data_IF_429812068763
#
_entry.id   IF_429812068763
#
_cell.length_a   1.000
_cell.length_b   1.000
_cell.length_c   1.000
_cell.angle_alpha   90.00
_cell.angle_beta   90.00
_cell.angle_gamma   90.00
#
_symmetry.space_group_name_H-M   'P 1'
#
loop_
_entity.id
_entity.type
_entity.pdbx_description
1 polymer ?
#
# COMPACT_ATOMS: atom_id res chain seq x y z
N UNK A 1 14.33 1.97 -13.48
CA UNK A 1 15.27 3.12 -13.24
C UNK A 1 15.61 2.00 -11.63
N UNK A 2 16.99 2.52 -11.57
CA UNK A 2 17.87 2.57 -10.83
C UNK A 2 18.41 3.49 -9.89
N UNK A 3 18.00 3.51 -8.48
CA UNK A 3 18.86 4.81 -8.03
C UNK A 3 19.40 4.09 -6.38
N UNK A 4 20.08 4.56 -6.37
CA UNK A 4 21.29 4.54 -5.19
C UNK A 4 21.06 5.44 -4.00
N UNK A 5 21.20 4.90 -2.92
CA UNK A 5 20.31 6.24 -2.06
C UNK A 5 21.87 5.77 -0.87
N UNK A 6 22.61 6.68 -0.69
CA UNK A 6 23.64 6.46 0.31
C UNK A 6 23.43 7.50 1.43
N UNK A 7 23.60 6.06 2.55
CA UNK A 7 22.55 6.94 4.22
C UNK A 7 23.67 7.32 4.79
N UNK A 8 24.64 8.38 4.24
CA UNK A 8 25.80 8.99 5.25
C UNK A 8 25.15 10.02 5.51
N UNK A 9 23.91 10.36 5.67
CA UNK A 9 22.96 11.22 6.33
C UNK A 9 21.30 10.93 6.14
N UNK A 10 20.12 11.06 7.11
CA UNK A 10 19.07 11.28 7.02
C UNK A 10 18.72 11.84 5.37
N UNK A 11 17.72 11.23 4.66
CA UNK A 11 17.12 11.75 3.59
C UNK A 11 17.93 11.42 2.30
N UNK A 12 17.01 11.41 1.30
CA UNK A 12 17.28 11.13 -0.18
C UNK A 12 17.72 12.59 -0.65
N UNK A 13 18.35 12.05 -1.52
CA UNK A 13 19.47 13.06 -2.44
C UNK A 13 18.72 13.46 -3.41
N UNK A 14 17.87 14.52 -3.88
CA UNK A 14 16.52 15.23 -4.59
C UNK A 14 17.67 15.28 -6.08
N UNK A 15 18.92 15.47 -6.16
CA UNK A 15 19.57 15.19 -7.36
C UNK A 15 19.35 13.90 -8.21
N UNK A 16 19.10 12.88 -7.39
CA UNK A 16 19.11 11.30 -8.16
C UNK A 16 17.64 11.45 -8.02
N UNK A 17 16.63 11.66 -7.99
CA UNK A 17 14.84 11.92 -8.32
C UNK A 17 14.55 12.48 -9.69
N UNK A 18 13.63 11.75 -10.34
CA UNK A 18 13.06 12.08 -11.11
C UNK A 18 11.73 13.25 -11.14
N UNK A 19 12.56 14.38 -11.35
CA UNK A 19 11.02 15.30 -11.59
C UNK A 19 11.32 16.32 -12.53
N UNK A 20 10.74 15.69 -13.58
CA UNK A 20 10.21 15.62 -15.12
C UNK A 20 8.41 15.55 -14.64
N UNK A 21 8.36 15.61 -16.09
CA UNK A 21 6.50 14.72 -16.99
C UNK A 21 6.76 13.30 -17.58
N UNK A 22 6.72 12.30 -17.16
CA UNK A 22 6.65 11.04 -18.16
C UNK A 22 5.31 11.17 -18.50
N UNK A 23 4.44 11.01 -19.94
CA UNK A 23 3.44 10.67 -20.10
C UNK A 23 3.48 9.24 -21.21
N UNK A 24 2.70 8.24 -20.50
CA UNK A 24 2.58 7.42 -21.66
C UNK A 24 1.83 7.32 -22.84
N UNK A 25 0.64 8.31 -22.32
CA UNK A 25 -0.13 8.75 -23.87
C UNK A 25 -0.89 7.70 -23.80
N UNK A 26 -1.32 6.54 -22.66
CA UNK A 26 -1.99 5.52 -22.50
C UNK A 26 -1.65 3.83 -23.36
N UNK A 27 -0.38 4.76 -23.33
CA UNK A 27 0.89 3.44 -24.43
C UNK A 27 1.42 2.47 -23.17
N UNK A 28 1.37 1.33 -23.87
CA UNK A 28 2.39 0.05 -22.38
C UNK A 28 3.71 -0.08 -22.84
N UNK A 29 4.70 -0.53 -21.70
CA UNK A 29 5.93 -0.73 -21.64
C UNK A 29 5.83 -2.23 -21.39
N UNK A 30 6.25 -3.04 -22.14
CA UNK A 30 6.49 -4.04 -21.98
C UNK A 30 8.15 -4.95 -22.37
N UNK A 31 7.81 -5.75 -21.02
CA UNK A 31 9.53 -7.12 -21.21
C UNK A 31 10.23 -5.92 -20.37
N UNK A 32 9.71 -5.47 -19.47
CA UNK A 32 10.27 -4.97 -18.05
C UNK A 32 10.72 -6.04 -17.26
N UNK A 33 12.11 -5.74 -17.41
CA UNK A 33 12.54 -7.22 -16.55
C UNK A 33 14.38 -6.42 -15.59
N UNK A 34 13.73 -6.62 -14.25
CA UNK A 34 14.88 -5.96 -13.16
C UNK A 34 14.93 -7.01 -12.24
N UNK A 35 16.54 -7.30 -12.71
CA UNK A 35 16.82 -8.83 -11.36
C UNK A 35 18.29 -8.23 -10.84
N UNK A 36 18.34 -8.27 -9.37
CA UNK A 36 19.18 -8.17 -8.41
C UNK A 36 19.76 -9.19 -8.26
N UNK A 37 21.21 -9.24 -8.84
CA UNK A 37 22.11 -10.49 -8.23
C UNK A 37 22.83 -9.68 -7.05
N UNK A 38 23.41 -10.82 -6.62
CA UNK A 38 24.08 -10.63 -5.19
C UNK A 38 24.83 -9.70 -4.93
N UNK A 39 24.88 -8.43 -4.11
CA UNK A 39 25.56 -7.73 -3.29
C UNK A 39 26.39 -8.48 -2.55
N UNK A 40 28.22 -8.37 -3.02
CA UNK A 40 29.10 -8.96 -2.24
C UNK A 40 30.06 -7.66 -2.05
N UNK A 41 30.00 -6.76 -1.02
CA UNK A 41 30.99 -5.74 -0.34
C UNK A 41 30.75 -6.27 1.05
N UNK A 42 32.65 -7.13 1.01
CA UNK A 42 32.78 -7.34 2.25
C UNK A 42 33.57 -6.67 2.91
N UNK A 43 33.28 -6.17 4.10
CA UNK A 43 33.78 -4.67 4.98
C UNK A 43 33.13 -3.59 5.23
N UNK A 44 32.67 -3.06 4.20
CA UNK A 44 31.64 -2.18 4.31
C UNK A 44 30.31 -1.64 5.53
N UNK A 45 30.06 -1.07 6.35
CA UNK A 45 29.14 -0.54 6.90
C UNK A 45 27.89 0.39 6.43
N UNK A 46 28.51 0.70 4.99
CA UNK A 46 27.51 1.63 4.04
C UNK A 46 26.06 0.76 4.01
N UNK A 47 25.19 1.05 4.52
CA UNK A 47 23.67 0.65 3.84
C UNK A 47 23.42 1.13 3.26
N UNK A 48 23.20 0.42 1.71
CA UNK A 48 22.83 0.81 0.10
C UNK A 48 21.38 0.73 -0.12
N UNK A 49 20.65 1.81 0.14
CA UNK A 49 18.70 1.43 -0.06
C UNK A 49 18.63 1.18 -1.62
N UNK A 50 17.83 0.33 -2.09
CA UNK A 50 17.80 0.44 -3.76
C UNK A 50 16.24 0.78 -3.89
N UNK A 51 16.42 1.53 -4.81
CA UNK A 51 14.98 2.26 -5.05
C UNK A 51 14.63 1.42 -6.57
N UNK A 52 13.68 0.19 -7.13
CA UNK A 52 13.51 0.21 -8.19
C UNK A 52 11.95 -0.20 -8.73
N UNK A 53 11.71 0.05 -9.79
CA UNK A 53 10.66 0.08 -10.80
C UNK A 53 10.97 0.28 -12.23
N UNK A 54 9.77 1.18 -12.88
CA UNK A 54 9.78 1.88 -13.95
C UNK A 54 10.90 3.14 -13.68
N UNK A 55 10.56 3.78 -12.95
CA UNK A 55 11.02 4.79 -12.14
C UNK A 55 12.26 4.41 -10.65
N UNK A 56 13.82 4.69 -10.73
CA UNK A 56 13.92 3.97 -8.62
C UNK A 56 13.45 5.25 -8.12
N UNK A 57 12.93 6.65 -8.32
CA UNK A 57 12.27 7.73 -7.66
C UNK A 57 12.00 8.50 -8.17
N UNK A 58 10.78 9.26 -7.59
CA UNK A 58 9.83 10.35 -8.20
C UNK A 58 9.88 11.23 -7.22
N UNK A 59 10.33 12.75 -7.49
CA UNK A 59 10.95 13.26 -6.60
C UNK A 59 9.70 14.60 -6.52
N UNK A 60 9.45 15.48 -6.00
CA UNK A 60 8.37 16.49 -5.51
C UNK A 60 7.25 17.16 -7.01
N UNK A 61 8.40 17.14 -7.53
CA UNK A 61 8.07 17.94 -9.35
C UNK A 61 7.40 16.72 -9.81
N UNK A 62 7.95 15.74 -9.78
CA UNK A 62 8.10 14.55 -10.83
C UNK A 62 6.38 13.97 -11.18
N UNK A 63 6.21 13.95 -12.39
CA UNK A 63 4.65 12.84 -12.65
C UNK A 63 4.70 12.21 -13.71
N UNK A 64 4.27 10.92 -13.17
CA UNK A 64 3.98 9.92 -14.12
C UNK A 64 2.98 9.52 -14.67
N UNK A 65 2.44 9.43 -15.76
CA UNK A 65 0.75 9.47 -16.00
C UNK A 65 0.67 8.33 -17.00
N UNK A 66 -0.31 7.87 -17.11
CA UNK A 66 -1.38 7.40 -18.48
C UNK A 66 -0.29 6.33 -18.77
N UNK A 67 -0.08 5.25 -18.02
CA UNK A 67 1.20 4.21 -18.68
C UNK A 67 0.72 2.80 -18.00
N UNK A 68 0.87 1.48 -18.82
CA UNK A 68 0.81 0.42 -18.61
C UNK A 68 2.12 -0.66 -18.38
N UNK A 69 2.53 -0.82 -17.38
CA UNK A 69 3.81 -1.78 -17.32
C UNK A 69 3.78 -3.14 -17.66
N UNK A 70 4.54 -3.96 -17.98
CA UNK A 70 4.21 -5.20 -18.12
C UNK A 70 5.62 -5.83 -18.16
N UNK A 71 5.60 -6.95 -17.48
CA UNK A 71 7.19 -7.71 -17.30
C UNK A 71 7.02 -8.08 -15.69
N UNK A 72 8.24 -7.80 -15.60
CA UNK A 72 8.58 -9.08 -14.22
C UNK A 72 9.74 -7.91 -13.36
N UNK A 73 9.75 -7.86 -11.75
CA UNK A 73 10.77 -7.43 -10.86
C UNK A 73 11.01 -8.42 -9.66
N UNK A 74 12.69 -8.89 -9.90
CA UNK A 74 13.24 -9.98 -9.29
C UNK A 74 14.08 -9.16 -8.82
N UNK A 75 13.54 -8.37 -7.08
CA UNK A 75 14.68 -7.70 -6.07
C UNK A 75 15.00 -8.27 -5.00
N UNK A 76 15.34 -9.78 -5.17
CA UNK A 76 15.79 -10.70 -4.44
C UNK A 76 17.34 -10.58 -4.05
N UNK A 77 18.18 -10.03 -2.85
CA UNK A 77 19.35 -10.08 -2.39
C UNK A 77 19.57 -11.87 -1.79
N UNK A 78 20.13 -12.25 -2.59
CA UNK A 78 20.67 -13.48 -2.26
C UNK A 78 21.65 -13.27 -1.50
N UNK A 79 21.75 -13.84 0.33
CA UNK A 79 22.93 -14.23 0.75
C UNK A 79 22.69 -13.17 2.20
N UNK A 80 21.98 -12.12 2.35
CA UNK A 80 21.41 -11.57 3.46
C UNK A 80 20.39 -10.80 3.67
N UNK A 81 19.60 -12.17 4.95
CA UNK A 81 17.73 -11.98 4.64
C UNK A 81 17.90 -10.91 6.20
N UNK A 82 18.94 -10.26 6.37
CA UNK A 82 18.40 -9.01 7.26
C UNK A 82 19.41 -7.92 6.51
N UNK A 83 18.09 -7.05 5.98
CA UNK A 83 18.41 -5.75 6.25
C UNK A 83 18.40 -4.38 5.06
N UNK A 84 19.44 -5.23 4.60
CA UNK A 84 20.35 -3.58 4.25
C UNK A 84 21.00 -4.05 2.69
N UNK A 85 19.79 -4.56 2.11
CA UNK A 85 19.30 -4.05 0.16
C UNK A 85 18.49 -4.54 -0.20
N UNK A 86 17.68 -3.70 -0.95
CA UNK A 86 16.82 -3.29 -2.16
C UNK A 86 15.50 -3.17 -1.32
N UNK A 87 15.14 -2.47 -1.10
CA UNK A 87 14.19 -2.08 0.09
C UNK A 87 12.81 -1.77 -0.64
N UNK A 88 13.08 -0.58 -1.83
CA UNK A 88 11.68 0.23 -2.05
C UNK A 88 11.46 -0.45 -3.64
N UNK A 89 10.61 -1.72 -3.63
CA UNK A 89 10.56 -2.07 -4.88
C UNK A 89 9.17 -1.14 -5.43
N UNK A 90 8.82 -1.07 -6.36
CA UNK A 90 7.14 -1.08 -7.04
C UNK A 90 7.53 -1.04 -8.82
N UNK A 91 6.35 -1.61 -9.36
CA UNK A 91 5.96 -1.60 -10.65
C UNK A 91 6.38 -0.52 -11.47
N UNK A 92 5.57 0.40 -10.94
CA UNK A 92 5.83 1.74 -11.44
C UNK A 92 7.39 2.88 -10.87
N UNK A 93 7.24 2.87 -9.19
CA UNK A 93 8.21 3.12 -8.73
C UNK A 93 8.92 2.72 -7.76
N UNK A 94 10.16 2.69 -7.29
CA UNK A 94 10.48 2.32 -5.79
C UNK A 94 9.92 3.29 -4.87
N UNK A 95 10.02 4.28 -4.75
CA UNK A 95 9.84 5.81 -4.11
C UNK A 95 9.15 6.76 -4.92
N UNK A 96 7.95 7.44 -4.35
CA UNK A 96 6.84 8.08 -5.72
C UNK A 96 6.72 9.47 -3.52
N UNK A 97 7.38 10.45 -4.52
CA UNK A 97 7.36 11.73 -3.17
C UNK A 97 6.66 12.51 -4.29
N UNK A 98 6.57 12.35 -5.48
CA UNK A 98 5.21 13.32 -6.51
C UNK A 98 3.91 12.59 -7.16
N UNK A 99 3.70 12.38 -7.82
CA UNK A 99 2.34 12.10 -8.96
C UNK A 99 2.79 10.95 -9.59
N UNK A 100 1.43 10.43 -9.28
CA UNK A 100 1.46 9.04 -10.30
C UNK A 100 0.07 9.00 -10.14
N UNK A 101 -0.45 8.90 -11.81
CA UNK A 101 -1.95 9.10 -12.55
C UNK A 101 -2.58 8.26 -13.24
N UNK A 102 -3.02 7.54 -13.33
CA UNK A 102 -3.71 6.84 -14.39
C UNK A 102 -2.64 5.83 -15.25
N UNK A 103 -1.90 5.50 -14.15
CA UNK A 103 -1.15 4.49 -14.46
C UNK A 103 -1.93 2.69 -14.13
N UNK A 104 -0.91 1.81 -14.66
CA UNK A 104 -1.75 0.39 -14.32
C UNK A 104 -0.09 -0.38 -14.14
N UNK A 105 -0.42 -1.41 -13.29
CA UNK A 105 1.21 -2.59 -12.91
C UNK A 105 0.27 -3.81 -13.77
N UNK A 106 1.07 -4.29 -14.54
CA UNK A 106 0.93 -5.85 -14.98
C UNK A 106 2.13 -6.76 -14.88
N UNK A 107 2.66 -6.38 -14.18
CA UNK A 107 4.56 -7.04 -13.81
C UNK A 107 4.54 -7.38 -12.57
N UNK A 108 4.60 -8.96 -12.45
CA UNK A 108 4.52 -9.41 -11.49
C UNK A 108 6.12 -9.31 -10.34
N UNK A 109 5.88 -8.68 -9.23
CA UNK A 109 7.14 -7.96 -8.34
C UNK A 109 7.63 -9.05 -7.02
N UNK A 110 8.73 -9.15 -6.90
CA UNK A 110 9.42 -10.16 -5.94
C UNK A 110 10.47 -9.04 -5.15
N UNK A 111 10.25 -8.50 -3.97
CA UNK A 111 11.20 -7.94 -3.36
C UNK A 111 12.01 -8.17 -2.08
N UNK A 112 12.25 -7.98 -1.51
CA UNK A 112 13.12 -8.07 0.31
C UNK A 112 12.24 -7.42 0.90
N UNK A 113 11.98 -6.20 1.23
CA UNK A 113 11.27 -5.37 2.12
C UNK A 113 9.45 -4.77 2.00
N UNK A 114 10.20 -3.79 1.09
CA UNK A 114 9.12 -2.68 0.68
C UNK A 114 8.34 -2.95 -0.15
N UNK A 115 7.59 -3.61 -0.78
CA UNK A 115 7.30 -4.15 -2.14
C UNK A 115 5.60 -3.59 -2.44
N UNK A 116 5.55 -2.78 -3.46
CA UNK A 116 4.09 -2.51 -4.00
C UNK A 116 3.97 -2.56 -5.19
N UNK A 117 3.01 -2.95 -5.47
CA UNK A 117 2.40 -3.33 -7.06
C UNK A 117 2.74 -2.14 -8.01
N UNK A 118 1.94 -0.84 -7.37
CA UNK A 118 2.74 0.52 -7.69
C UNK A 118 4.29 1.00 -7.13
N UNK A 119 4.23 1.47 -5.99
CA UNK A 119 5.37 1.99 -5.29
C UNK A 119 5.86 1.64 -4.05
N UNK A 120 6.90 1.41 -4.20
CA UNK A 120 7.52 0.68 -2.94
C UNK A 120 7.37 1.29 -1.91
N UNK A 121 7.33 2.43 -2.12
CA UNK A 121 7.06 3.72 -0.63
C UNK A 121 6.37 4.49 -1.42
N UNK A 122 5.63 5.83 -0.69
CA UNK A 122 4.39 6.75 -0.76
C UNK A 122 5.05 7.66 0.15
N UNK A 123 5.38 8.70 -0.65
CA UNK A 123 6.42 10.13 0.29
C UNK A 123 7.95 9.65 0.83
N UNK A 124 8.36 10.64 0.82
CA UNK A 124 10.01 10.49 1.26
C UNK A 124 10.49 11.95 2.00
N UNK A 125 11.60 11.85 2.54
CA UNK A 125 11.87 13.02 2.99
C UNK A 125 13.60 13.10 2.77
N UNK A 126 13.29 14.13 2.23
CA UNK A 126 14.86 14.73 1.34
C UNK A 126 16.00 15.62 2.11
N UNK A 127 16.89 15.24 2.09
CA UNK A 127 18.22 15.84 2.75
C UNK A 127 17.89 17.44 2.09
N UNK A 128 18.27 17.89 3.61
CA UNK A 128 17.78 19.44 4.41
C UNK A 128 16.49 19.96 3.85
N UNK A 129 15.16 19.25 3.41
CA UNK A 129 13.95 19.45 3.37
C UNK A 129 12.87 18.77 4.18
N UNK A 130 12.02 18.97 4.28
CA UNK A 130 10.67 18.61 5.20
C UNK A 130 10.21 17.38 4.47
N UNK A 131 9.83 16.22 4.83
CA UNK A 131 8.71 15.39 4.41
C UNK A 131 8.07 16.06 3.31
N UNK A 132 7.82 14.92 1.83
CA UNK A 132 7.66 15.01 0.75
C UNK A 132 6.11 13.94 0.54
N UNK A 133 4.86 14.77 0.57
CA UNK A 133 4.00 13.81 0.04
C UNK A 133 4.22 13.15 -1.34
N UNK A 134 3.75 11.90 -1.43
CA UNK A 134 3.65 11.42 -2.77
C UNK A 134 2.21 11.37 -3.13
N UNK A 135 1.55 11.35 -4.47
CA UNK A 135 0.23 10.91 -4.47
C UNK A 135 0.09 9.91 -5.48
N UNK A 136 -0.76 9.37 -5.68
CA UNK A 136 -1.91 8.00 -6.37
C UNK A 136 -2.88 8.24 -7.04
N UNK A 137 -3.31 8.40 -7.98
CA UNK A 137 -4.70 8.57 -8.36
C UNK A 137 -5.38 7.74 -9.53
N UNK A 138 -5.93 6.81 -9.44
CA UNK A 138 -6.42 6.35 -10.68
C UNK A 138 -5.68 5.26 -10.78
N UNK A 139 -4.64 4.30 -10.02
CA UNK A 139 -4.00 3.74 -10.27
C UNK A 139 -4.36 1.67 -10.07
N UNK A 140 -4.09 0.70 -10.81
CA UNK A 140 -4.28 -0.43 -10.86
C UNK A 140 -3.14 -1.39 -10.80
N UNK A 141 -3.14 -2.54 -9.92
CA UNK A 141 -2.21 -3.43 -10.14
C UNK A 141 -3.31 -4.86 -10.25
N UNK A 142 -2.63 -5.45 -11.03
CA UNK A 142 -2.92 -7.01 -11.44
C UNK A 142 -1.70 -7.63 -11.41
N UNK A 143 -0.57 -7.19 -10.95
CA UNK A 143 0.16 -8.33 -11.04
C UNK A 143 0.58 -8.48 -9.59
N UNK A 144 0.88 -9.65 -9.32
CA UNK A 144 1.80 -10.49 -8.13
C UNK A 144 2.55 -9.78 -7.26
N UNK A 145 2.41 -9.49 -6.00
CA UNK A 145 3.20 -8.71 -5.11
C UNK A 145 3.87 -9.85 -3.91
N UNK A 146 4.89 -9.75 -3.65
CA UNK A 146 5.38 -10.56 -2.96
C UNK A 146 7.06 -9.81 -1.97
N UNK A 147 6.82 -9.70 -0.67
CA UNK A 147 7.72 -9.21 -0.01
C UNK A 147 8.72 -10.31 0.73
N UNK A 148 9.60 -11.09 0.51
CA UNK A 148 10.50 -11.89 1.09
C UNK A 148 11.75 -11.99 2.30
N UNK A 149 11.28 -10.34 2.85
CA UNK A 149 12.23 -10.32 3.91
C UNK A 149 11.74 -11.00 5.34
N UNK A 150 13.16 -12.00 6.02
CA UNK A 150 12.37 -12.44 7.36
C UNK A 150 12.45 -11.59 8.55
N UNK A 151 12.41 -10.26 8.19
CA UNK A 151 12.52 -9.53 9.23
C UNK A 151 11.67 -8.14 9.09
N UNK A 152 11.44 -7.40 8.02
CA UNK A 152 10.37 -6.38 7.90
C UNK A 152 9.68 -6.60 6.35
N UNK A 153 8.74 -7.62 6.41
CA UNK A 153 8.74 -7.39 5.12
C UNK A 153 6.94 -6.59 5.02
N UNK A 154 7.02 -5.45 4.33
CA UNK A 154 5.68 -4.81 4.27
C UNK A 154 5.13 -5.01 2.59
N UNK A 155 4.37 -5.34 2.06
CA UNK A 155 3.41 -5.94 0.98
C UNK A 155 2.32 -5.22 0.72
N UNK A 156 2.30 -4.61 -0.26
CA UNK A 156 1.06 -3.50 -0.61
C UNK A 156 0.65 -3.82 -1.79
N UNK A 157 -0.67 -4.11 -2.18
CA UNK A 157 -0.88 -4.82 -3.57
C UNK A 157 -0.87 -3.14 -4.58
N UNK A 158 -0.66 -2.16 -3.79
CA UNK A 158 -0.27 -0.71 -4.01
C UNK A 158 0.65 -0.36 -3.44
N UNK A 159 0.82 0.06 -2.42
CA UNK A 159 1.87 0.64 -1.43
C UNK A 159 2.18 -0.32 -1.01
N UNK A 160 4.08 -0.73 -0.99
CA UNK A 160 4.26 -1.06 0.71
C UNK A 160 4.60 -0.31 1.59
N UNK A 161 5.13 0.29 1.72
CA UNK A 161 5.45 1.56 3.04
C UNK A 161 4.35 2.75 2.70
N UNK A 162 3.69 3.47 3.04
CA UNK A 162 2.83 4.55 3.32
C UNK A 162 3.61 5.25 4.29
N UNK A 163 4.26 6.91 3.59
CA UNK A 163 5.19 7.26 4.42
C UNK A 163 4.39 8.87 4.53
N UNK A 164 4.34 9.30 3.71
CA UNK A 164 3.15 10.81 3.78
C UNK A 164 2.51 10.43 2.17
N UNK A 165 1.15 11.04 2.18
CA UNK A 165 0.63 11.20 1.02
C UNK A 165 -0.72 10.51 0.63
N UNK A 166 -1.74 10.46 -0.15
CA UNK A 166 -2.53 10.56 -0.78
C UNK A 166 -2.99 9.31 -1.38
N UNK A 167 -3.84 8.21 -1.13
CA UNK A 167 -4.20 7.22 -1.71
C UNK A 167 -5.91 7.56 -2.36
N UNK A 168 -6.24 7.86 -3.85
CA UNK A 168 -7.39 7.86 -3.98
C UNK A 168 -7.71 7.14 -5.70
N UNK A 169 -8.97 6.25 -5.58
CA UNK A 169 -9.15 5.29 -6.49
C UNK A 169 -8.10 4.43 -7.01
N UNK A 170 -7.85 3.49 -6.28
CA UNK A 170 -6.72 2.56 -6.06
C UNK A 170 -7.44 0.87 -6.09
N UNK A 171 -7.17 0.70 -7.16
CA UNK A 171 -7.68 -0.90 -7.49
C UNK A 171 -6.87 -2.19 -7.02
N UNK A 172 -6.26 -2.72 -6.54
CA UNK A 172 -6.02 -4.09 -6.68
C UNK A 172 -6.18 -5.38 -6.92
N UNK A 173 -5.89 -6.03 -7.99
CA UNK A 173 -6.69 -7.65 -8.62
C UNK A 173 -5.61 -8.37 -8.27
N UNK A 174 -4.52 -7.75 -8.05
CA UNK A 174 -3.20 -9.26 -8.16
C UNK A 174 -2.88 -9.75 -6.45
N UNK A 175 -2.52 -10.76 -6.00
CA UNK A 175 -2.11 -11.44 -4.89
C UNK A 175 -1.35 -10.66 -4.14
N UNK A 176 -0.94 -10.33 -3.04
CA UNK A 176 -0.39 -10.06 -2.25
C UNK A 176 0.28 -10.49 -1.16
N UNK A 177 1.46 -11.17 -1.08
CA UNK A 177 1.84 -11.96 0.35
C UNK A 177 3.47 -11.42 0.38
N UNK A 178 3.94 -11.92 2.13
CA UNK A 178 4.55 -12.14 2.20
C UNK A 178 4.95 -13.33 2.73
N UNK A 179 5.34 -14.66 2.51
CA UNK A 179 5.28 -15.83 2.64
C UNK A 179 6.60 -15.99 3.14
N UNK A 180 6.59 -15.87 4.50
CA UNK A 180 7.69 -16.19 5.61
C UNK A 180 7.13 -16.79 6.54
N UNK A 181 7.95 -18.22 6.83
CA UNK A 181 8.62 -19.21 7.58
C UNK A 181 9.44 -18.97 8.53
N UNK A 182 9.34 -18.66 10.16
CA UNK A 182 10.12 -18.93 11.18
C UNK A 182 10.38 -19.89 11.83
N UNK A 183 11.14 -20.72 12.08
CA UNK A 183 11.68 -21.86 12.60
C UNK A 183 12.08 -20.98 14.02
N UNK A 184 12.38 -19.80 13.93
CA UNK A 184 12.92 -19.01 15.78
C UNK A 184 11.49 -18.61 16.25
N UNK A 185 11.53 -18.84 17.41
CA UNK A 185 10.46 -18.47 18.75
C UNK A 185 10.62 -17.17 18.83
N UNK A 186 10.67 -16.58 18.11
CA UNK A 186 11.11 -14.72 18.09
C UNK A 186 10.39 -14.27 16.85
N UNK A 187 9.61 -14.59 15.98
CA UNK A 187 8.80 -14.01 15.09
C UNK A 187 7.95 -13.44 15.15
N UNK A 188 6.93 -13.15 16.73
CA UNK A 188 5.99 -12.21 16.92
C UNK A 188 6.75 -10.44 16.84
N UNK A 189 8.23 -10.43 17.06
CA UNK A 189 8.40 -9.28 17.42
C UNK A 189 8.71 -8.39 16.05
N UNK A 190 8.81 -9.07 14.87
CA UNK A 190 8.96 -8.66 13.73
C UNK A 190 8.06 -7.80 12.85
N UNK A 191 8.12 -7.33 12.15
CA UNK A 191 6.87 -6.30 11.64
C UNK A 191 6.58 -6.71 10.19
N UNK A 192 6.26 -8.03 10.03
CA UNK A 192 5.88 -8.46 8.87
C UNK A 192 4.58 -7.75 8.67
N UNK A 193 4.09 -7.24 7.78
CA UNK A 193 2.44 -6.01 7.27
C UNK A 193 2.12 -6.55 6.11
N UNK A 194 0.76 -7.18 5.74
CA UNK A 194 0.31 -7.60 4.19
C UNK A 194 -0.94 -7.10 4.02
N UNK A 195 -0.74 -5.80 3.24
CA UNK A 195 -2.47 -5.20 3.26
C UNK A 195 -2.57 -5.68 1.10
N UNK A 196 -4.21 -5.59 0.97
CA UNK A 196 -4.71 -5.43 -0.29
C UNK A 196 -4.08 -4.19 -0.96
N UNK A 197 -4.16 -2.84 -0.39
CA UNK A 197 -4.15 -1.77 -0.90
C UNK A 197 -2.37 -1.54 -0.53
N UNK A 198 -1.96 -0.91 1.03
CA UNK A 198 -0.47 -0.95 1.46
C UNK A 198 -0.59 -1.60 2.34
N UNK A 199 0.85 -1.71 2.53
CA UNK A 199 1.34 -3.20 3.71
C UNK A 199 1.53 -2.21 5.03
N UNK A 200 2.01 -1.07 4.85
CA UNK A 200 1.94 -0.57 6.49
C UNK A 200 2.16 0.85 6.14
N UNK A 201 1.26 1.52 6.91
CA UNK A 201 1.45 3.47 7.47
C UNK A 201 2.25 3.10 8.56
N UNK A 202 3.36 4.14 8.32
CA UNK A 202 4.11 4.54 8.96
C UNK A 202 4.06 6.04 9.66
N UNK A 203 3.17 6.85 9.04
CA UNK A 203 2.87 8.19 9.90
C UNK A 203 2.15 7.84 11.30
N UNK A 204 2.52 9.03 11.78
CA UNK A 204 2.75 9.36 13.14
C UNK A 204 1.62 10.57 13.55
N UNK A 205 1.71 11.84 12.67
CA UNK A 205 1.01 13.08 12.76
C UNK A 205 0.53 13.71 11.52
N UNK A 206 0.89 13.52 10.67
CA UNK A 206 1.15 14.11 8.86
C UNK A 206 0.75 12.84 8.42
N UNK A 207 -0.63 12.17 8.53
CA UNK A 207 -0.76 10.87 7.70
C UNK A 207 -2.21 11.36 6.40
N UNK A 208 -1.62 10.69 5.26
CA UNK A 208 -2.50 11.19 3.84
C UNK A 208 -3.89 10.38 4.50
N UNK A 209 -4.58 10.17 3.24
CA UNK A 209 -5.50 9.62 3.18
C UNK A 209 -5.68 8.11 2.41
N UNK A 210 -6.58 7.43 2.52
CA UNK A 210 -7.08 6.05 1.45
C UNK A 210 -8.08 6.68 1.26
N UNK A 211 -8.53 6.90 0.07
CA UNK A 211 -10.23 7.05 -0.82
C UNK A 211 -10.41 6.73 -1.67
N UNK A 212 -11.63 6.08 -2.15
CA UNK A 212 -12.01 5.01 -2.96
C UNK A 212 -10.70 4.31 -3.67
N UNK A 213 -10.67 3.02 -2.43
CA UNK A 213 -10.00 1.70 -2.64
C UNK A 213 -10.26 0.47 -2.95
N UNK A 214 -10.38 -0.25 -3.95
CA UNK A 214 -10.88 -1.72 -3.72
C UNK A 214 -9.74 -2.94 -3.46
N UNK A 215 -10.03 -3.90 -2.89
CA UNK A 215 -9.41 -5.56 -3.05
C UNK A 215 -10.32 -6.56 -3.54
N UNK A 216 -9.30 -7.38 -4.57
CA UNK A 216 -10.36 -8.57 -5.13
C UNK A 216 -9.04 -9.15 -5.10
N UNK A 217 -7.77 -9.16 -4.86
CA UNK A 217 -6.54 -10.03 -4.77
C UNK A 217 -6.70 -10.90 -3.39
N UNK A 218 -6.16 -11.94 -3.60
CA UNK A 218 -6.25 -13.27 -2.36
C UNK A 218 -4.87 -12.24 -1.63
N UNK A 219 -4.88 -12.18 -0.40
CA UNK A 219 -3.92 -11.67 0.37
C UNK A 219 -3.49 -12.43 1.41
N UNK A 220 -2.27 -13.34 1.53
CA UNK A 220 -1.38 -14.05 2.28
C UNK A 220 -0.26 -13.92 3.20
N UNK A 221 0.09 -13.89 4.60
CA UNK A 221 0.88 -14.35 5.03
C UNK A 221 0.70 -15.77 5.74
N UNK A 222 1.26 -16.78 5.84
CA UNK A 222 1.25 -17.93 6.92
C UNK A 222 1.65 -17.72 8.84
N UNK A 223 2.74 -16.40 8.96
CA UNK A 223 3.29 -16.29 10.09
C UNK A 223 3.72 -14.41 10.41
N UNK A 224 2.50 -14.03 9.58
CA UNK A 224 2.85 -12.27 9.67
C UNK A 224 1.84 -11.75 10.66
N UNK A 225 2.47 -10.29 11.52
CA UNK A 225 1.71 -10.13 12.38
C UNK A 225 0.68 -9.65 11.81
N UNK A 226 0.86 -8.57 10.72
CA UNK A 226 -0.03 -7.67 10.05
C UNK A 226 -0.71 -8.23 9.04
N UNK A 227 -1.87 -8.28 9.04
CA UNK A 227 -2.83 -8.84 7.70
C UNK A 227 -4.21 -7.86 7.53
N UNK A 228 -4.07 -7.08 6.04
CA UNK A 228 -5.44 -6.61 6.13
C UNK A 228 -6.28 -6.57 5.11
N UNK A 229 -7.35 -6.58 4.25
CA UNK A 229 -7.58 -6.89 3.09
C UNK A 229 -7.61 -5.33 2.48
N UNK A 230 -7.29 -4.03 3.18
CA UNK A 230 -7.14 -2.82 2.78
C UNK A 230 -5.68 -2.37 3.14
N UNK A 231 -5.46 -2.63 4.55
CA UNK A 231 -3.98 -2.13 5.14
C UNK A 231 -3.69 -3.16 6.54
N UNK A 232 -2.52 -3.48 6.12
CA UNK A 232 -1.78 -4.36 7.22
C UNK A 232 -1.63 -3.66 8.82
N UNK A 233 -1.04 -2.98 8.79
CA UNK A 233 -0.59 -1.74 9.87
C UNK A 233 -1.00 -0.51 9.90
N UNK A 234 -1.57 0.00 10.26
CA UNK A 234 -2.04 1.68 10.09
C UNK A 234 -1.99 1.93 11.25
N UNK A 235 -0.56 3.03 11.11
CA UNK A 235 -0.88 4.03 12.15
C UNK A 235 -1.47 5.08 12.40
N UNK A 236 -2.11 5.84 11.57
CA UNK A 236 -2.52 7.04 11.66
C UNK A 236 -3.52 7.65 10.25
N UNK A 237 -3.37 7.15 9.09
CA UNK A 237 -4.37 7.72 8.12
C UNK A 237 -5.54 7.14 8.23
N UNK A 238 -6.62 8.25 7.78
CA UNK A 238 -7.75 7.96 7.52
C UNK A 238 -7.88 7.14 6.00
N UNK A 239 -9.20 6.31 6.69
CA UNK A 239 -9.76 5.37 5.56
C UNK A 239 -11.30 5.52 5.32
N UNK A 240 -11.35 5.94 4.14
CA UNK A 240 -12.97 6.09 3.52
C UNK A 240 -13.07 5.55 2.40
N UNK A 241 -14.35 4.98 2.11
CA UNK A 241 -15.10 5.06 0.67
C UNK A 241 -14.03 3.69 0.18
N UNK A 242 -13.96 2.18 1.16
CA UNK A 242 -13.17 1.59 0.85
C UNK A 242 -13.22 0.24 1.06
N UNK A 243 -13.62 -1.20 -0.08
CA UNK A 243 -14.38 -2.81 0.57
C UNK A 243 -12.78 -3.66 0.26
N UNK A 244 -13.08 -4.42 0.60
CA UNK A 244 -12.28 -5.68 0.20
C UNK A 244 -13.50 -7.03 -0.29
N UNK A 245 -13.02 -7.48 -1.26
CA UNK A 245 -13.78 -8.92 -1.84
C UNK A 245 -13.07 -10.02 -2.05
N UNK A 246 -11.78 -10.14 -1.66
CA UNK A 246 -10.43 -10.73 -1.66
C UNK A 246 -10.53 -11.57 -0.49
N UNK A 247 -9.89 -13.24 -0.81
CA UNK A 247 -10.01 -13.70 0.34
C UNK A 247 -8.30 -13.47 0.80
N UNK A 248 -8.46 -14.20 2.28
CA UNK A 248 -6.95 -13.62 3.09
C UNK A 248 -6.75 -14.36 4.40
N UNK A 249 -5.34 -14.97 4.55
CA UNK A 249 -4.90 -15.67 5.35
C UNK A 249 -3.75 -14.79 6.55
N UNK A 250 -4.17 -14.43 7.61
CA UNK A 250 -3.41 -13.78 8.68
C UNK A 250 -3.21 -14.78 10.07
N UNK A 251 -2.57 -14.29 10.39
CA UNK A 251 -1.84 -14.90 11.93
C UNK A 251 -2.29 -14.10 13.12
N UNK A 252 -1.76 -12.68 13.55
CA UNK A 252 -1.93 -12.22 14.48
C UNK A 252 -3.13 -10.96 14.65
N UNK A 253 -2.65 -9.47 14.11
CA UNK A 253 -3.31 -8.76 13.73
C UNK A 253 -3.98 -8.77 12.64
N UNK A 254 -5.14 -9.50 12.50
CA UNK A 254 -5.86 -9.64 11.51
C UNK A 254 -7.50 -9.40 11.13
N UNK A 255 -8.01 -8.82 10.41
CA UNK A 255 -8.94 -8.25 9.47
C UNK A 255 -9.21 -7.90 8.09
N UNK A 256 -10.36 -8.42 7.52
CA UNK A 256 -10.54 -7.95 6.69
C UNK A 256 -10.79 -6.72 5.93
N UNK A 257 -10.46 -5.48 6.41
CA UNK A 257 -10.16 -4.35 6.36
C UNK A 257 -8.88 -4.07 6.72
N UNK A 258 -8.41 -3.69 8.17
CA UNK A 258 -7.46 -3.79 8.98
C UNK A 258 -7.11 -4.38 9.37
N UNK A 259 -5.84 -5.07 9.30
CA UNK A 259 -5.20 -5.89 10.86
C UNK A 259 -4.86 -4.72 12.34
N UNK A 260 -4.15 -3.36 12.09
CA UNK A 260 -3.78 -2.92 12.99
C UNK A 260 -4.16 -1.79 12.82
N UNK A 261 -4.98 -0.98 13.69
CA UNK A 261 -4.94 0.32 13.52
C UNK A 261 -4.58 1.21 15.05
N UNK A 262 -3.94 2.23 15.03
CA UNK A 262 -3.62 3.55 16.07
C UNK A 262 -4.11 4.88 15.49
N UNK A 263 -4.90 4.95 16.01
CA UNK A 263 -5.74 6.62 15.86
C UNK A 263 -6.01 6.85 14.13
N UNK A 264 -6.89 7.87 13.72
CA UNK A 264 -7.05 8.22 12.42
C UNK A 264 -8.56 7.81 12.61
N UNK A 265 -9.33 7.74 11.22
CA UNK A 265 -10.82 7.24 10.87
C UNK A 265 -10.65 5.96 10.30
N UNK A 266 -11.99 5.50 10.30
CA UNK A 266 -12.52 4.32 9.06
C UNK A 266 -13.87 4.43 9.18
N UNK A 267 -14.07 5.15 7.26
CA UNK A 267 -15.77 5.48 7.64
C UNK A 267 -16.28 4.92 5.66
N UNK A 268 -16.81 4.12 5.76
CA UNK A 268 -17.79 4.04 4.70
C UNK A 268 -17.27 2.43 3.95
N UNK A 269 -17.13 1.88 5.06
CA UNK A 269 -16.31 0.61 4.55
C UNK A 269 -16.93 -0.79 4.35
N UNK A 270 -16.91 -1.74 3.31
CA UNK A 270 -17.09 -2.84 3.85
C UNK A 270 -16.05 -4.38 3.19
N UNK A 271 -16.06 -5.47 4.16
CA UNK A 271 -15.79 -6.53 3.57
C UNK A 271 -16.56 -7.64 3.25
N UNK A 272 -16.04 -8.13 2.20
CA UNK A 272 -17.08 -9.78 1.97
C UNK A 272 -15.94 -10.90 1.27
N UNK A 273 -14.71 -10.70 1.59
CA UNK A 273 -13.81 -11.66 1.36
C UNK A 273 -13.88 -12.31 2.57
N UNK A 274 -13.89 -13.88 2.01
CA UNK A 274 -13.66 -14.99 3.54
C UNK A 274 -12.13 -14.42 4.14
N UNK A 275 -11.54 -14.12 5.27
CA UNK A 275 -10.45 -14.07 6.04
C UNK A 275 -10.53 -15.53 6.79
N UNK A 276 -9.84 -15.96 6.65
CA UNK A 276 -9.01 -16.75 7.75
C UNK A 276 -8.19 -16.30 8.67
N UNK A 277 -8.64 -16.00 10.12
CA UNK A 277 -6.88 -15.71 10.89
C UNK A 277 -7.58 -16.16 12.53
N UNK A 278 -6.38 -15.99 12.71
CA UNK A 278 -6.02 -16.73 14.47
C UNK A 278 -7.13 -15.90 15.17
N UNK A 279 -7.26 -14.48 14.88
CA UNK A 279 -7.95 -14.04 16.05
C UNK A 279 -9.35 -13.80 15.77
N UNK A 280 -9.84 -14.30 15.19
CA UNK A 280 -11.48 -14.55 14.47
C UNK A 280 -12.16 -13.53 14.34
N UNK A 281 -11.42 -12.01 14.09
CA UNK A 281 -12.20 -10.43 13.73
C UNK A 281 -12.44 -10.39 12.38
N UNK A 282 -13.54 -10.24 11.86
CA UNK A 282 -13.76 -9.95 10.54
C UNK A 282 -13.46 -8.72 9.71
N UNK A 283 -13.58 -7.21 10.00
CA UNK A 283 -12.96 -6.14 9.65
C UNK A 283 -11.78 -5.71 10.17
N UNK A 284 -11.39 -5.54 11.90
CA UNK A 284 -10.74 -4.93 12.41
C UNK A 284 -10.06 -6.21 13.30
N UNK A 285 -8.66 -6.50 13.18
CA UNK A 285 -7.79 -7.20 13.88
C UNK A 285 -7.47 -6.59 15.36
N UNK A 286 -7.25 -5.22 15.45
CA UNK A 286 -7.01 -4.53 16.48
C UNK A 286 -6.98 -3.08 16.45
N UNK A 287 -7.72 -2.77 17.04
CA UNK A 287 -7.45 -0.92 17.29
C UNK A 287 -7.37 -0.17 18.41
N UNK A 288 -6.77 0.81 18.14
CA UNK A 288 -6.45 2.26 19.06
C UNK A 288 -6.76 3.38 19.35
N UNK A 289 -7.18 4.13 19.81
CA UNK A 289 -7.57 5.81 19.55
C UNK A 289 -8.37 5.87 18.25
N UNK A 290 -8.70 5.43 17.82
CA UNK A 290 -9.63 5.07 16.01
C UNK A 290 -11.11 5.05 16.23
N UNK A 291 -11.56 5.99 15.52
CA UNK A 291 -13.13 6.57 15.71
C UNK A 291 -13.38 5.85 14.05
N UNK A 292 -14.37 4.91 14.16
CA UNK A 292 -14.95 4.33 13.13
C UNK A 292 -16.28 3.90 12.69
N UNK A 293 -16.87 4.48 11.24
CA UNK A 293 -18.28 4.85 11.12
C UNK A 293 -18.44 4.08 10.18
N UNK A 294 -19.92 3.30 10.19
CA UNK A 294 -20.42 2.95 8.43
C UNK A 294 -19.59 1.40 7.96
N UNK A 295 -19.58 0.89 9.30
CA UNK A 295 -18.75 -0.26 8.51
C UNK A 295 -19.38 -1.72 8.44
N UNK A 296 -19.47 -2.68 7.52
CA UNK A 296 -20.06 -3.82 7.40
C UNK A 296 -19.18 -5.03 6.64
N UNK A 297 -19.88 -6.21 7.48
CA UNK A 297 -19.22 -7.05 7.23
C UNK A 297 -19.85 -8.44 6.59
N UNK A 298 -20.15 -8.73 5.37
CA UNK A 298 -20.72 -9.51 4.69
C UNK A 298 -20.87 -10.95 5.28
N UNK A 299 -21.69 -11.33 5.79
CA UNK A 299 -21.82 -12.87 6.20
C UNK A 299 -21.93 -13.16 7.49
N UNK A 300 -22.21 -14.30 8.46
CA UNK A 300 -22.13 -14.37 9.94
C UNK A 300 -20.80 -14.29 10.50
N UNK A 301 -20.60 -13.54 11.06
CA UNK A 301 -19.51 -12.75 12.42
C UNK A 301 -20.16 -12.61 13.38
N UNK A 302 -19.71 -12.89 14.87
CA UNK A 302 -20.27 -12.28 16.23
C UNK A 302 -18.85 -11.58 16.73
N UNK A 303 -17.54 -11.71 15.68
CA UNK A 303 -16.31 -10.79 16.36
C UNK A 303 -16.37 -10.14 15.05
N UNK A 304 -16.36 -8.76 14.88
CA UNK A 304 -16.26 -7.75 13.73
C UNK A 304 -14.54 -6.98 14.26
N UNK A 305 -14.63 -6.75 15.30
CA UNK A 305 -14.20 -5.48 16.11
C UNK A 305 -12.88 -5.54 17.22
N UNK A 306 -11.68 -5.83 17.20
CA UNK A 306 -11.16 -6.18 18.14
C UNK A 306 -10.48 -4.70 18.86
N UNK A 307 -11.22 -3.81 19.78
CA UNK A 307 -10.87 -2.54 20.96
C UNK A 307 -10.30 -2.55 21.40
N UNK A 308 -8.95 -2.46 21.71
CA UNK A 308 -7.82 -2.49 22.83
C UNK A 308 -7.98 -1.29 23.68
N UNK A 309 -7.97 -0.08 23.37
CA UNK A 309 -8.08 1.06 24.19
C UNK A 309 -8.00 2.57 23.61
N UNK A 310 -9.25 2.79 23.84
CA UNK A 310 -9.55 4.65 23.49
C UNK A 310 -10.22 4.22 21.68
N UNK A 311 -10.87 4.96 21.61
CA UNK A 311 -11.78 5.02 20.26
C UNK A 311 -13.62 4.96 20.23
N UNK A 312 -13.97 5.44 19.36
CA UNK A 312 -15.45 5.50 18.88
C UNK A 312 -15.57 4.41 17.93
N UNK A 313 -16.66 3.67 18.25
CA UNK A 313 -17.37 2.53 17.36
C UNK A 313 -19.07 2.96 17.39
N UNK A 314 -19.09 3.78 16.40
CA UNK A 314 -20.93 4.26 16.06
C UNK A 314 -21.80 3.17 15.28
N UNK A 315 -21.18 2.79 14.28
CA UNK A 315 -22.09 1.63 13.14
C UNK A 315 -20.96 1.18 12.81
N UNK A 316 -21.13 -0.60 13.15
CA UNK A 316 -20.48 -1.68 12.54
C UNK A 316 -21.24 -2.27 12.52
N UNK A 317 -21.55 -3.08 11.44
CA UNK A 317 -22.52 -4.55 11.52
C UNK A 317 -22.03 -5.69 10.46
N UNK A 318 -22.53 -6.60 10.88
CA UNK A 318 -22.54 -7.69 10.31
C UNK A 318 -23.85 -8.00 9.58
N UNK A 319 -23.97 -8.13 8.14
CA UNK A 319 -25.64 -8.39 7.22
C UNK A 319 -25.03 -9.00 6.06
N UNK A 320 -26.24 -9.64 5.90
CA UNK A 320 -26.18 -10.50 4.67
C UNK A 320 -26.14 -9.75 3.15
N UNK A 321 -26.44 -8.75 3.15
CA UNK A 321 -25.93 -7.45 2.23
C UNK A 321 -26.42 -6.36 2.72
N UNK A 322 -25.39 -5.29 2.16
CA UNK A 322 -25.34 -4.03 2.25
C UNK A 322 -25.70 -3.58 0.96
N UNK A 323 -26.20 -2.19 1.17
CA UNK A 323 -26.22 -1.52 -0.23
C UNK A 323 -26.03 0.28 -0.63
N UNK A 324 -25.70 0.60 -1.36
CA UNK A 324 -25.07 1.66 -2.22
C UNK A 324 -25.53 2.81 -1.05
N UNK A 325 -27.08 3.06 -0.64
CA UNK A 325 -27.38 4.29 0.13
C UNK A 325 -27.26 3.67 1.98
N UNK A 326 -26.48 2.33 2.17
CA UNK A 326 -25.76 2.53 3.42
C UNK A 326 -24.60 3.09 3.83
N UNK A 327 -23.92 3.24 2.52
CA UNK A 327 -22.60 3.69 2.39
C UNK A 327 -22.74 5.11 1.72
N UNK A 328 -21.57 6.24 1.72
CA UNK A 328 -21.68 7.34 0.66
C UNK A 328 -21.89 7.03 -0.78
N UNK A 329 -22.24 8.47 -1.06
CA UNK A 329 -22.59 8.80 -3.17
C UNK A 329 -21.09 8.62 -3.37
N UNK A 330 -19.96 7.98 -2.80
CA UNK A 330 -18.84 7.55 -3.58
C UNK A 330 -19.40 5.95 -4.17
N UNK A 331 -20.20 5.53 -3.61
CA UNK A 331 -20.78 3.87 -4.14
C UNK A 331 -21.74 4.08 -5.34
N UNK A 332 -21.58 2.91 -6.25
CA UNK A 332 -22.45 2.89 -6.65
C UNK A 332 -23.12 1.33 -6.78
N UNK A 333 -24.57 0.88 -6.97
CA UNK A 333 -25.25 0.09 -7.03
C UNK A 333 -24.89 -1.26 -8.44
N UNK A 334 -23.97 -1.99 -7.95
CA UNK A 334 -23.44 -3.43 -8.25
C UNK A 334 -24.61 -4.67 -8.41
N UNK A 335 -24.57 -5.28 -9.11
CA UNK A 335 -25.85 -6.78 -9.17
C UNK A 335 -25.53 -7.50 -7.57
N UNK A 336 -24.82 -7.12 -6.93
CA UNK A 336 -24.44 -8.15 -5.66
C UNK A 336 -24.67 -7.11 -4.50
N UNK A 337 -23.05 -6.10 -5.04
CA UNK A 337 -22.50 -5.07 -3.72
C UNK A 337 -21.81 -3.98 -4.49
N UNK A 338 -22.37 -3.30 -3.33
CA UNK A 338 -22.09 -1.67 -3.90
C UNK A 338 -20.23 -1.81 -4.40
N UNK A 339 -19.99 -0.72 -5.63
CA UNK A 339 -18.69 -0.84 -5.85
C UNK A 339 -18.71 0.75 -5.75
N UNK A 340 -17.25 0.89 -6.32
CA UNK A 340 -16.60 2.42 -6.21
C UNK A 340 -17.27 3.37 -7.41
N UNK A 341 -17.50 4.34 -7.26
CA UNK A 341 -18.26 4.98 -8.49
C UNK A 341 -16.67 5.54 -8.88
N UNK A 342 -16.57 5.11 -10.44
CA UNK A 342 -15.20 5.85 -10.93
C UNK A 342 -15.34 6.61 -12.05
N UNK A 343 -17.04 7.02 -12.31
CA UNK A 343 -17.12 8.17 -12.99
C UNK A 343 -16.56 9.16 -13.01
N UNK A 344 -15.66 9.26 -12.05
CA UNK A 344 -15.77 10.73 -11.27
C UNK A 344 -13.63 10.14 -11.32
N UNK A 345 -13.35 9.53 -11.51
CA UNK A 345 -11.59 9.24 -11.51
C UNK A 345 -11.01 10.19 -12.01
N UNK A 346 -9.99 10.82 -11.72
CA UNK A 346 -8.70 11.65 -12.99
C UNK A 346 -8.76 10.07 -13.97
N UNK A 347 -8.68 10.88 -15.37
CA UNK A 347 -8.07 10.31 -16.21
C UNK A 347 -6.74 11.01 -16.55
N UNK A 348 -6.02 11.69 -16.45
CA UNK A 348 -4.85 12.07 -16.49
C UNK A 348 -4.64 12.84 -18.23
N UNK A 349 -5.70 12.42 -18.80
CA UNK A 349 -5.57 13.35 -19.92
C UNK A 349 -5.78 14.68 -20.14
N UNK A 350 -6.75 15.80 -18.80
CA UNK A 350 -6.81 16.75 -18.81
C UNK A 350 -5.85 17.79 -18.72
N UNK A 351 -5.27 18.47 -19.57
CA UNK A 351 -4.32 19.39 -20.21
C UNK A 351 -4.85 20.22 -18.59
N UNK A 352 -5.68 20.59 -18.13
CA UNK A 352 -6.25 21.31 -17.28
C UNK A 352 -5.87 20.86 -15.67
N UNK A 353 -5.57 19.45 -16.06
CA UNK A 353 -5.21 18.91 -14.33
C UNK A 353 -4.23 19.91 -13.59
N UNK A 354 -4.47 20.80 -12.71
CA UNK A 354 -4.17 21.64 -11.92
C UNK A 354 -3.64 20.53 -10.28
N UNK A 355 -2.31 20.42 -10.05
CA UNK A 355 -1.79 20.20 -9.30
C UNK A 355 -2.22 21.21 -8.09
N UNK A 356 -2.09 22.18 -7.93
CA UNK A 356 -3.10 23.45 -6.72
C UNK A 356 -4.37 22.68 -6.93
N UNK A 357 -4.97 22.19 -7.83
CA UNK A 357 -6.55 21.56 -7.29
C UNK A 357 -6.99 20.78 -6.94
N UNK A 358 -5.63 19.65 -6.58
CA UNK A 358 -5.45 18.77 -5.76
C UNK A 358 -5.33 19.75 -4.44
N UNK A 359 -5.69 19.49 -3.34
CA UNK A 359 -5.21 20.31 -2.02
C UNK A 359 -4.42 19.68 -1.78
N UNK A 360 -3.01 19.32 -2.01
CA UNK A 360 -1.59 19.12 -1.54
C UNK A 360 -1.47 20.53 -0.85
N UNK A 361 -2.21 20.32 0.52
CA UNK A 361 -2.35 21.41 1.76
C UNK A 361 -0.54 20.97 1.79
N UNK A 362 0.32 21.86 1.21
CA UNK A 362 1.43 21.55 1.24
C UNK A 362 1.96 21.69 3.17
N UNK A 363 2.12 20.52 4.09
CA UNK A 363 2.57 20.92 4.94
C UNK A 363 3.36 21.52 5.54
N UNK A 364 2.19 22.71 6.76
CA UNK A 364 3.33 23.82 6.86
C UNK A 364 3.63 22.92 8.45
#
# INVERSE_FOLDING_TARGET
GYNYINNNGYGIDDDTAYNGIFDGKGHSISGLFIETKKYNKQGDNHYETYCQGLFGIIGKEGTVRNVTVNGQINAQAEGNEYINAAKYIGGIAGINAGLIINCTNNADITGLAYVGGITGQLGAQFKGSNRVSGNLINVTNNGTVTATSKSFAEAGGIVGQLAYGDITYATNHGNVSAPFKDDDMYSYLRGVAVGGIVGKDISVSECGKIDRAYNDGQIGTEDGNYFGGIIGCNYACDITNVYNTGQGIGYNYSGGLVGYKLGGTIENAYNSGEVNTHTEYQLIGSMRNTTVNNLYNIGDSTKLVALENGGDISTVYAVDTVLASDLSDAFTDSYNLPVIDWSNAPTGEDETFDIESINIENGK
#
